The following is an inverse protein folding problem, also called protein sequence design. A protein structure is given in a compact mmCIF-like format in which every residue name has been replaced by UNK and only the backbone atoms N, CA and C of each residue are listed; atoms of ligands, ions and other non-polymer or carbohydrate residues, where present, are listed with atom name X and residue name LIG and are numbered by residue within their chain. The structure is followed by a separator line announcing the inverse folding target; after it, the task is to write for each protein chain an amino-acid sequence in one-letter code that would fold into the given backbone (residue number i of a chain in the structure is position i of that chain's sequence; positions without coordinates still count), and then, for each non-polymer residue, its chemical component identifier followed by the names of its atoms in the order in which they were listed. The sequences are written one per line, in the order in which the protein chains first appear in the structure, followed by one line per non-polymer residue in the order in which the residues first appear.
data_IF_321861806789
#
_entry.id   IF_321861806789
#
_cell.length_a   1.000
_cell.length_b   1.000
_cell.length_c   1.000
_cell.angle_alpha   90.00
_cell.angle_beta   90.00
_cell.angle_gamma   90.00
#
_symmetry.space_group_name_H-M   'P 1'
#
loop_
_entity.id
_entity.type
_entity.pdbx_description
1 polymer ?
#
# COMPACT_ATOMS: atom_id res chain seq x y z
N UNK A 1 -9.47 -7.08 -14.47
CA UNK A 1 -10.01 -5.78 -13.86
C UNK A 1 -8.91 -5.25 -12.87
N UNK A 2 -8.97 -4.04 -12.84
CA UNK A 2 -8.44 -3.14 -11.16
C UNK A 2 -9.69 -2.41 -11.19
N UNK A 3 -10.72 -3.10 -9.75
CA UNK A 3 -11.55 -1.86 -9.56
C UNK A 3 -11.40 -1.06 -8.23
N UNK A 4 -11.41 0.52 -8.36
CA UNK A 4 -11.48 1.31 -6.69
C UNK A 4 -12.74 0.86 -5.85
N UNK A 5 -12.73 0.25 -4.69
CA UNK A 5 -13.98 0.31 -4.20
C UNK A 5 -13.21 -0.08 -2.61
N UNK A 6 -14.00 1.09 -1.87
CA UNK A 6 -13.01 1.27 -0.42
C UNK A 6 -14.31 0.81 0.78
N UNK A 7 -14.80 -0.93 0.26
CA UNK A 7 -15.74 -1.39 1.11
C UNK A 7 -17.00 -0.99 1.17
N UNK A 8 -17.94 -0.91 2.37
CA UNK A 8 -19.40 -0.61 2.37
C UNK A 8 -19.63 0.94 1.84
N UNK A 9 -20.66 0.90 1.28
CA UNK A 9 -21.56 2.48 0.69
C UNK A 9 -20.79 3.26 1.58
N UNK A 10 -20.99 3.39 2.87
CA UNK A 10 -20.74 4.60 3.88
C UNK A 10 -19.36 4.39 3.90
N UNK A 11 -18.44 4.12 3.97
CA UNK A 11 -16.95 4.22 3.74
C UNK A 11 -16.51 4.38 2.33
N UNK A 12 -16.90 4.33 1.50
CA UNK A 12 -16.56 4.14 -0.43
C UNK A 12 -17.07 6.05 -0.47
N UNK A 13 -18.33 5.96 -0.04
CA UNK A 13 -18.72 7.30 -0.64
C UNK A 13 -18.28 8.84 0.19
N UNK A 14 -17.35 8.11 1.76
CA UNK A 14 -16.85 9.35 2.05
C UNK A 14 -16.34 10.16 1.67
N UNK A 15 -15.25 9.37 0.92
CA UNK A 15 -13.88 9.84 0.07
C UNK A 15 -13.98 9.80 -1.72
N UNK A 16 -14.87 8.50 -1.87
CA UNK A 16 -14.70 8.50 -3.61
C UNK A 16 -16.35 9.26 -4.19
N UNK A 17 -16.20 10.57 -4.18
CA UNK A 17 -17.56 11.39 -4.80
C UNK A 17 -16.92 11.87 -6.46
N UNK A 18 -18.03 11.91 -7.06
CA UNK A 18 -17.98 12.35 -8.64
C UNK A 18 -17.18 13.57 -8.59
N UNK A 19 -16.94 14.56 -9.79
CA UNK A 19 -16.65 15.59 -9.60
C UNK A 19 -17.64 16.94 -9.44
N UNK A 20 -18.85 16.44 -9.35
CA UNK A 20 -20.23 16.95 -8.95
C UNK A 20 -20.43 17.00 -7.53
N UNK A 21 -19.57 15.95 -6.67
CA UNK A 21 -19.75 15.87 -5.16
C UNK A 21 -20.91 14.88 -5.32
N UNK A 22 -20.92 13.74 -6.27
CA UNK A 22 -22.12 12.50 -5.91
C UNK A 22 -21.58 11.38 -5.68
N UNK A 23 -22.33 10.48 -4.70
CA UNK A 23 -21.64 9.23 -4.40
C UNK A 23 -21.16 8.45 -5.63
N UNK A 24 -20.42 7.37 -5.32
CA UNK A 24 -20.14 6.87 -6.67
C UNK A 24 -20.17 5.01 -6.19
N UNK A 25 -20.37 4.82 -5.29
CA UNK A 25 -20.51 3.21 -4.82
C UNK A 25 -21.85 2.53 -5.71
N UNK A 26 -23.12 3.16 -5.82
CA UNK A 26 -23.92 2.51 -6.27
C UNK A 26 -23.59 2.63 -7.71
N UNK A 27 -22.17 3.07 -8.82
CA UNK A 27 -22.18 2.99 -10.10
C UNK A 27 -21.05 1.61 -9.91
N UNK A 28 -20.01 2.02 -9.05
CA UNK A 28 -18.61 1.15 -8.83
C UNK A 28 -19.34 -0.49 -8.80
N UNK A 29 -20.54 -0.71 -7.67
CA UNK A 29 -21.02 -1.90 -7.24
C UNK A 29 -22.04 -2.55 -8.93
N UNK A 30 -22.74 -1.57 -9.79
CA UNK A 30 -23.22 -2.40 -10.76
C UNK A 30 -22.22 -2.49 -12.03
N UNK A 31 -20.75 -2.06 -11.85
CA UNK A 31 -20.09 -2.40 -12.67
C UNK A 31 -18.96 -4.17 -12.05
N UNK A 32 -19.29 -3.61 -10.40
CA UNK A 32 -18.75 -5.32 -10.12
C UNK A 32 -19.85 -6.61 -10.33
N UNK A 33 -21.20 -6.09 -10.42
CA UNK A 33 -21.87 -6.93 -10.43
C UNK A 33 -22.11 -7.65 -12.49
N UNK A 34 -21.70 -6.79 -13.14
CA UNK A 34 -21.66 -7.18 -14.65
C UNK A 34 -20.39 -7.85 -14.97
N UNK A 35 -19.27 -7.44 -14.08
CA UNK A 35 -17.89 -8.69 -14.14
C UNK A 35 -18.34 -9.85 -13.76
N UNK A 36 -18.84 -10.00 -12.30
CA UNK A 36 -19.40 -11.27 -12.22
C UNK A 36 -20.43 -11.97 -12.67
N UNK A 37 -20.92 -11.46 -13.33
CA UNK A 37 -22.25 -11.70 -14.35
C UNK A 37 -21.51 -12.51 -15.63
N UNK A 38 -20.63 -11.72 -16.25
CA UNK A 38 -19.57 -11.98 -17.19
C UNK A 38 -18.58 -13.01 -17.30
N UNK A 39 -18.62 -13.42 -15.68
CA UNK A 39 -17.14 -14.22 -15.26
C UNK A 39 -15.88 -13.40 -15.85
N UNK A 40 -15.64 -12.43 -15.42
CA UNK A 40 -14.81 -11.62 -15.72
C UNK A 40 -13.88 -11.35 -14.65
N UNK A 41 -12.71 -11.93 -14.49
CA UNK A 41 -11.85 -11.37 -12.88
C UNK A 41 -11.85 -10.38 -12.86
N UNK A 42 -11.64 -9.76 -11.51
CA UNK A 42 -11.58 -8.32 -11.13
C UNK A 42 -10.76 -8.74 -9.55
N UNK A 43 -9.98 -7.25 -9.59
CA UNK A 43 -9.03 -7.24 -8.55
C UNK A 43 -9.77 -6.05 -7.74
N UNK A 44 -10.41 -5.65 -6.66
CA UNK A 44 -10.39 -4.95 -5.71
C UNK A 44 -9.29 -3.85 -5.25
N UNK A 45 -9.22 -2.91 -5.56
CA UNK A 45 -8.15 -1.81 -5.12
C UNK A 45 -8.58 -0.86 -4.25
N UNK A 46 -8.64 -0.98 -2.53
CA UNK A 46 -9.07 -0.49 -1.66
C UNK A 46 -8.05 0.39 -1.31
N UNK A 47 -8.73 1.45 -0.26
CA UNK A 47 -7.79 2.34 0.48
C UNK A 47 -7.94 1.93 1.77
N UNK A 48 -7.13 2.26 2.81
CA UNK A 48 -7.80 1.75 4.36
C UNK A 48 -7.17 3.20 5.17
N UNK A 49 -8.44 3.79 5.11
CA UNK A 49 -8.13 5.15 6.01
C UNK A 49 -8.03 4.64 7.49
N UNK A 50 -8.49 5.93 8.31
CA UNK A 50 -8.56 6.16 9.90
C UNK A 50 -9.99 5.35 10.39
N UNK A 51 -10.62 5.29 9.71
CA UNK A 51 -11.89 4.98 9.55
C UNK A 51 -12.10 3.64 8.96
N UNK A 52 -11.67 3.21 7.82
CA UNK A 52 -11.94 2.34 7.38
C UNK A 52 -11.04 0.98 8.22
N UNK A 53 -9.67 1.49 8.87
CA UNK A 53 -9.37 0.40 9.61
C UNK A 53 -10.19 0.08 11.15
N UNK A 54 -10.98 1.08 12.11
CA UNK A 54 -12.06 0.54 12.73
C UNK A 54 -12.67 -0.48 12.45
N UNK A 55 -13.53 -0.85 11.15
CA UNK A 55 -14.26 -1.20 10.30
C UNK A 55 -13.67 -2.61 10.09
N UNK A 56 -12.69 -3.06 10.33
CA UNK A 56 -12.11 -4.28 9.56
C UNK A 56 -12.35 -5.26 8.95
N UNK A 57 -13.24 -6.40 9.90
CA UNK A 57 -13.97 -6.97 9.43
C UNK A 57 -15.45 -6.72 8.44
N UNK A 58 -16.20 -5.62 9.49
CA UNK A 58 -17.28 -5.69 7.63
C UNK A 58 -16.40 -5.29 6.70
N UNK A 59 -15.81 -4.71 6.64
CA UNK A 59 -14.76 -4.23 5.56
C UNK A 59 -14.26 -5.22 4.49
N UNK A 60 -13.73 -6.21 5.01
CA UNK A 60 -13.10 -7.78 4.60
C UNK A 60 -14.42 -8.35 4.08
N UNK A 61 -15.83 -8.50 4.71
CA UNK A 61 -16.59 -9.26 4.83
C UNK A 61 -17.11 -8.80 3.64
N UNK A 62 -17.25 -7.77 3.51
CA UNK A 62 -17.68 -7.20 2.30
C UNK A 62 -17.41 -7.39 0.84
N UNK A 63 -16.20 -7.79 0.64
CA UNK A 63 -15.25 -8.03 -0.16
C UNK A 63 -15.57 -9.17 -1.08
N UNK A 64 -15.56 -10.23 0.25
CA UNK A 64 -15.93 -11.51 0.36
C UNK A 64 -17.60 -11.96 -0.60
N UNK A 65 -18.12 -10.97 0.05
CA UNK A 65 -19.80 -11.13 -0.19
C UNK A 65 -19.96 -10.69 -1.41
N UNK A 66 -18.85 -9.77 -2.21
CA UNK A 66 -19.58 -8.55 -3.39
C UNK A 66 -18.36 -10.09 -4.54
N UNK A 67 -18.10 -11.27 -3.92
CA UNK A 67 -17.67 -12.44 -4.89
C UNK A 67 -15.83 -11.94 -5.40
N UNK A 68 -15.68 -10.87 -4.34
CA UNK A 68 -13.94 -10.21 -4.95
C UNK A 68 -13.15 -11.40 -4.62
N UNK A 69 -12.37 -11.94 -5.49
CA UNK A 69 -11.37 -12.99 -5.33
C UNK A 69 -9.83 -12.27 -5.50
N UNK A 70 -9.67 -10.92 -5.61
CA UNK A 70 -8.35 -10.71 -5.77
C UNK A 70 -8.39 -9.65 -5.36
N UNK A 71 -7.70 -9.04 -3.88
CA UNK A 71 -7.86 -7.80 -2.72
C UNK A 71 -7.07 -7.48 -2.39
N UNK A 72 -6.54 -6.31 -2.57
CA UNK A 72 -5.32 -5.11 -2.28
C UNK A 72 -5.48 -4.18 -1.43
N UNK A 73 -5.06 -4.14 -0.60
CA UNK A 73 -5.25 -3.08 0.45
C UNK A 73 -3.69 -2.05 0.57
N UNK A 74 -4.33 -0.19 0.81
CA UNK A 74 -3.22 0.56 0.68
C UNK A 74 -3.79 1.10 1.63
N UNK A 75 -2.68 1.03 2.85
CA UNK A 75 -2.51 1.95 3.84
C UNK A 75 -2.50 3.70 3.68
N UNK A 76 -3.31 4.35 3.79
CA UNK A 76 -3.31 5.96 3.65
C UNK A 76 -2.39 6.68 4.77
N UNK A 77 -1.30 6.88 4.26
CA UNK A 77 -0.55 7.62 4.90
C UNK A 77 -0.23 8.90 4.05
N UNK A 78 -0.99 10.39 4.81
CA UNK A 78 -0.76 11.54 4.09
C UNK A 78 -0.31 12.35 5.18
N UNK A 79 0.37 13.43 4.78
CA UNK A 79 0.90 14.86 5.55
C UNK A 79 0.65 15.63 5.03
N UNK A 80 0.04 17.20 5.56
CA UNK A 80 -0.16 18.03 5.04
C UNK A 80 0.54 19.16 5.55
N UNK A 81 0.81 20.03 4.68
CA UNK A 81 1.94 21.42 4.33
C UNK A 81 0.75 22.49 4.58
N UNK A 82 0.61 23.50 5.51
CA UNK A 82 -0.19 24.75 5.16
C UNK A 82 0.77 25.58 4.66
N UNK A 83 0.02 26.25 3.54
CA UNK A 83 0.50 26.63 2.46
C UNK A 83 -0.19 28.10 2.86
N UNK A 84 0.30 29.60 1.84
CA UNK A 84 -0.77 30.56 1.87
C UNK A 84 -2.11 30.28 1.23
N UNK A 85 -1.80 29.74 0.00
CA UNK A 85 -3.22 29.07 -0.91
C UNK A 85 -4.24 27.89 -0.58
N UNK A 86 -3.24 27.61 0.45
CA UNK A 86 -4.32 26.43 1.19
C UNK A 86 -3.40 25.38 2.13
N UNK A 87 -3.79 24.38 1.94
CA UNK A 87 -2.90 22.73 2.33
C UNK A 87 -2.85 21.85 1.13
N UNK A 88 -1.75 21.87 1.02
CA UNK A 88 -0.70 20.97 0.34
C UNK A 88 -0.66 19.95 0.97
N UNK A 89 -0.55 18.46 0.09
CA UNK A 89 -0.07 17.20 0.38
C UNK A 89 1.55 17.51 0.21
N UNK A 90 2.35 16.61 1.58
CA UNK A 90 3.79 16.55 1.64
C UNK A 90 4.81 16.11 0.90
N UNK A 91 5.69 16.52 0.46
CA UNK A 91 6.14 15.48 0.17
C UNK A 91 7.03 14.97 0.76
N UNK A 92 7.87 13.52 0.36
CA UNK A 92 8.19 12.53 1.49
C UNK A 92 9.71 13.43 2.00
N UNK A 93 10.53 14.68 1.35
CA UNK A 93 11.27 15.46 1.85
C UNK A 93 11.12 16.14 2.82
N UNK A 94 9.48 16.77 2.51
CA UNK A 94 9.41 17.77 3.60
C UNK A 94 9.27 17.32 4.86
N UNK A 95 10.21 18.21 5.85
CA UNK A 95 10.56 17.92 7.21
C UNK A 95 9.26 18.08 8.59
N UNK A 96 9.93 18.60 9.62
CA UNK A 96 9.03 18.27 10.84
C UNK A 96 7.71 19.20 10.65
N UNK A 97 7.74 19.68 9.71
CA UNK A 97 6.65 20.93 9.75
C UNK A 97 5.44 20.46 8.93
N UNK A 98 5.48 19.44 8.51
CA UNK A 98 4.09 18.49 7.88
C UNK A 98 3.38 18.09 8.69
N UNK A 99 2.26 17.80 9.17
CA UNK A 99 1.16 17.32 9.90
C UNK A 99 0.82 16.08 9.32
N UNK A 100 -0.02 15.66 10.23
CA UNK A 100 -0.39 14.03 9.68
C UNK A 100 -1.97 14.50 9.36
N UNK A 101 -2.98 13.72 8.09
CA UNK A 101 -3.95 14.56 7.53
C UNK A 101 -5.06 13.54 8.57
N UNK A 102 -6.17 14.14 9.10
CA UNK A 102 -7.31 13.21 9.62
C UNK A 102 -6.98 11.92 9.57
N UNK A 103 -7.46 11.57 8.09
CA UNK A 103 -7.72 11.04 7.35
C UNK A 103 -6.66 9.45 7.78
N UNK A 104 -5.47 9.92 7.67
CA UNK A 104 -4.27 8.52 8.09
C UNK A 104 -4.42 7.43 8.91
N UNK A 105 -4.03 6.62 8.55
CA UNK A 105 -4.34 5.09 9.37
C UNK A 105 -3.10 5.29 10.52
N UNK A 106 -3.29 4.97 11.75
CA UNK A 106 -2.71 5.25 12.65
C UNK A 106 -1.95 3.61 12.94
N UNK A 107 -0.05 3.83 13.40
CA UNK A 107 0.15 2.54 13.07
C UNK A 107 -0.30 1.32 13.92
N UNK A 108 -0.79 1.74 15.01
CA UNK A 108 -1.45 0.15 15.93
C UNK A 108 -2.95 -0.14 15.10
N UNK A 109 -3.95 1.13 14.86
CA UNK A 109 -5.00 0.62 13.47
C UNK A 109 -4.81 -0.16 12.84
N UNK A 110 -3.77 0.18 11.67
CA UNK A 110 -3.03 -0.56 10.90
C UNK A 110 -2.88 -1.95 10.86
N UNK A 111 -2.03 -2.41 12.30
CA UNK A 111 -1.59 -3.93 12.65
C UNK A 111 -2.98 -4.38 13.23
N UNK A 112 -3.23 -3.86 13.67
CA UNK A 112 -5.45 -4.04 13.80
C UNK A 112 -6.09 -4.48 13.17
N UNK A 113 -6.29 -3.76 11.97
CA UNK A 113 -6.74 -4.12 10.63
C UNK A 113 -6.51 -5.25 10.33
N UNK A 114 -4.86 -5.27 10.03
CA UNK A 114 -4.34 -6.55 9.44
C UNK A 114 -4.78 -7.63 9.89
N UNK A 115 -4.25 -8.21 11.40
CA UNK A 115 -4.35 -8.79 11.85
C UNK A 115 -5.92 -9.67 11.90
N UNK A 116 -6.83 -8.34 12.49
CA UNK A 116 -8.61 -8.82 12.21
C UNK A 116 -8.40 -9.64 10.68
N UNK A 117 -8.11 -8.90 9.84
CA UNK A 117 -8.35 -9.44 8.47
C UNK A 117 -8.04 -11.00 8.12
N UNK A 118 -6.93 -11.08 8.59
CA UNK A 118 -5.99 -12.03 8.59
C UNK A 118 -6.77 -13.41 9.36
N UNK A 119 -7.24 -12.70 10.43
CA UNK A 119 -7.48 -14.33 10.93
C UNK A 119 -9.13 -14.53 10.52
N UNK A 120 -9.85 -13.79 10.07
CA UNK A 120 -11.23 -13.85 8.77
C UNK A 120 -10.88 -14.87 7.33
N UNK A 121 -9.83 -14.31 7.07
CA UNK A 121 -8.81 -15.02 5.75
C UNK A 121 -8.54 -15.92 6.22
N UNK A 122 -7.31 -16.96 7.02
CA UNK A 122 -6.91 -17.88 7.12
C UNK A 122 -8.26 -18.65 7.66
N UNK A 123 -8.89 -18.42 8.56
CA UNK A 123 -10.08 -19.56 8.81
C UNK A 123 -10.85 -20.26 7.57
N UNK A 124 -10.90 -19.56 6.79
CA UNK A 124 -11.98 -19.37 5.57
C UNK A 124 -11.65 -19.42 4.14
N UNK A 125 -11.08 -18.95 3.60
CA UNK A 125 -10.97 -17.47 2.60
C UNK A 125 -9.30 -18.56 1.80
N UNK A 126 -8.36 -18.86 2.74
CA UNK A 126 -6.99 -19.60 2.03
C UNK A 126 -7.40 -20.40 0.51
N UNK A 127 -6.83 -19.81 -0.14
CA UNK A 127 -6.80 -20.66 -1.91
C UNK A 127 -7.81 -19.99 -2.52
N UNK A 128 -8.70 -19.30 -1.63
CA UNK A 128 -9.99 -18.68 -2.24
C UNK A 128 -10.12 -17.26 -3.00
N UNK A 129 -9.86 -16.60 -1.80
CA UNK A 129 -9.80 -15.22 -1.65
C UNK A 129 -8.10 -14.74 -1.41
N UNK A 130 -7.56 -14.32 -1.96
CA UNK A 130 -6.03 -13.72 -2.31
C UNK A 130 -5.60 -12.25 -2.12
N UNK A 131 -5.53 -12.04 -0.75
CA UNK A 131 -5.04 -10.61 -0.28
C UNK A 131 -3.26 -10.58 -0.63
N UNK A 132 -3.17 -9.55 -1.42
CA UNK A 132 -1.82 -9.43 -1.91
C UNK A 132 -0.39 -9.16 -1.01
N UNK A 133 -1.36 -8.81 -0.34
CA UNK A 133 -0.47 -8.50 1.08
C UNK A 133 -0.35 -9.69 1.86
N UNK A 134 -0.52 -10.61 2.10
CA UNK A 134 -0.91 -11.78 2.48
C UNK A 134 0.09 -12.88 1.66
N UNK A 135 -0.28 -12.57 0.49
CA UNK A 135 0.48 -14.10 -0.31
C UNK A 135 2.18 -13.04 -0.24
N UNK A 136 1.90 -12.05 -0.34
CA UNK A 136 3.64 -11.39 -0.52
C UNK A 136 3.84 -11.86 1.22
N UNK A 137 3.79 -12.39 1.98
CA UNK A 137 4.21 -12.39 3.12
C UNK A 137 4.39 -13.91 3.07
N UNK A 138 3.43 -14.86 2.52
CA UNK A 138 3.74 -15.79 2.53
C UNK A 138 5.35 -16.46 1.73
N UNK A 139 5.20 -15.87 0.30
CA UNK A 139 6.10 -15.53 -0.75
C UNK A 139 7.94 -15.20 0.30
N UNK A 140 7.33 -14.21 0.99
CA UNK A 140 8.60 -13.87 2.06
C UNK A 140 9.57 -15.25 3.24
N UNK A 141 8.02 -15.45 3.40
CA UNK A 141 8.46 -16.87 4.51
C UNK A 141 8.99 -18.00 4.08
N UNK A 142 8.13 -18.08 2.31
CA UNK A 142 8.76 -19.21 1.77
C UNK A 142 10.24 -19.29 0.93
N UNK A 143 10.84 -17.80 1.38
CA UNK A 143 12.32 -17.87 0.50
C UNK A 143 12.06 -16.80 -0.83
N UNK A 144 10.70 -16.57 -1.51
CA UNK A 144 10.56 -16.25 -3.08
C UNK A 144 10.32 -14.62 -2.65
N UNK A 145 10.61 -13.94 -4.00
CA UNK A 145 10.46 -12.10 -4.10
C UNK A 145 9.32 -12.08 -3.82
N UNK A 146 8.78 -11.29 -3.01
CA UNK A 146 7.31 -10.90 -2.91
C UNK A 146 6.82 -9.87 -4.11
N UNK A 147 5.81 -10.26 -4.36
CA UNK A 147 4.55 -9.69 -5.31
C UNK A 147 4.61 -8.18 -5.54
N UNK A 148 5.17 -7.53 -4.25
CA UNK A 148 4.64 -6.13 -4.00
C UNK A 148 6.21 -5.22 -3.50
N UNK A 149 5.74 -4.47 -4.41
CA UNK A 149 6.94 -3.29 -4.05
C UNK A 149 7.57 -3.06 -2.70
N UNK A 150 6.36 -2.79 -1.90
CA UNK A 150 6.32 -2.43 -0.35
C UNK A 150 7.21 -3.66 0.34
N UNK A 151 6.93 -4.64 -0.24
CA UNK A 151 7.59 -5.93 0.73
C UNK A 151 9.02 -5.79 -0.02
N UNK A 152 9.27 -5.66 -1.05
CA UNK A 152 10.60 -6.13 -1.58
C UNK A 152 12.11 -5.75 -1.49
N UNK A 153 13.59 -5.71 -1.29
CA UNK A 153 14.48 -5.10 -0.85
C UNK A 153 14.59 -3.47 -1.79
N UNK A 154 14.16 -3.79 -2.98
CA UNK A 154 14.56 -2.44 -3.58
C UNK A 154 13.33 -1.90 -4.55
N UNK A 155 12.78 -0.57 -4.71
CA UNK A 155 11.38 -0.45 -5.70
C UNK A 155 12.06 0.42 -7.15
N UNK A 156 11.60 1.03 -7.32
CA UNK A 156 11.71 1.75 -8.89
C UNK A 156 11.19 0.82 -9.68
N UNK A 157 10.26 0.08 -9.85
CA UNK A 157 9.64 -0.92 -11.04
C UNK A 157 8.51 -0.55 -11.67
N UNK A 158 7.95 0.12 -10.43
CA UNK A 158 6.57 0.54 -11.22
C UNK A 158 6.60 2.62 -11.28
N UNK A 159 6.99 2.98 -12.52
CA UNK A 159 6.52 4.49 -12.79
C UNK A 159 5.45 4.94 -12.98
N UNK A 160 5.23 5.99 -13.06
CA UNK A 160 3.45 6.64 -13.79
C UNK A 160 4.14 7.80 -14.64
N UNK A 161 3.21 8.09 -15.39
CA UNK A 161 3.33 8.57 -16.71
C UNK A 161 2.17 9.77 -16.72
N UNK A 162 2.11 11.04 -15.90
CA UNK A 162 1.20 11.86 -16.13
C UNK A 162 0.63 12.42 -17.19
N UNK A 163 -0.78 13.19 -17.18
CA UNK A 163 -1.27 13.91 -18.34
C UNK A 163 -0.55 14.73 -19.45
N UNK A 164 0.32 15.50 -18.52
CA UNK A 164 1.35 15.91 -19.58
C UNK A 164 2.67 15.47 -20.55
N UNK A 165 2.87 13.99 -19.93
CA UNK A 165 3.64 12.90 -20.56
C UNK A 165 5.02 13.10 -19.26
N UNK A 166 4.79 13.51 -18.54
CA UNK A 166 5.95 13.41 -17.31
C UNK A 166 6.05 11.86 -16.77
N UNK A 167 7.06 11.72 -16.59
CA UNK A 167 7.35 10.56 -16.00
C UNK A 167 7.98 10.55 -14.68
N UNK A 168 7.74 9.59 -14.01
CA UNK A 168 8.19 10.10 -12.45
C UNK A 168 8.63 8.39 -11.80
N UNK A 169 9.38 8.71 -10.70
CA UNK A 169 10.30 6.92 -10.57
C UNK A 169 9.18 5.95 -9.82
N UNK A 170 7.79 6.84 -9.75
CA UNK A 170 6.83 5.87 -8.84
C UNK A 170 5.54 6.66 -8.59
N UNK A 171 4.23 6.12 -8.44
CA UNK A 171 2.93 6.79 -8.39
C UNK A 171 2.53 7.39 -6.85
N UNK A 172 3.48 6.82 -6.11
CA UNK A 172 3.71 7.28 -4.37
C UNK A 172 4.55 8.42 -4.69
N UNK A 173 5.33 8.95 -5.81
CA UNK A 173 6.16 10.00 -5.35
C UNK A 173 6.55 11.16 -7.14
N UNK A 174 4.86 11.07 -7.16
CA UNK A 174 4.50 12.46 -8.48
C UNK A 174 4.97 14.06 -7.11
N UNK A 175 6.53 14.22 -7.67
CA UNK A 175 6.54 15.28 -6.73
C UNK A 175 8.21 16.01 -8.15
N UNK A 176 8.51 17.12 -8.11
CA UNK A 176 9.36 17.72 -8.76
C UNK A 176 10.06 16.70 -8.80
N UNK A 177 10.66 16.58 -8.12
CA UNK A 177 12.11 16.14 -7.00
C UNK A 177 12.59 14.69 -7.45
N UNK A 178 11.14 13.94 -8.36
CA UNK A 178 10.98 12.32 -8.63
C UNK A 178 10.05 12.37 -10.25
N UNK A 179 10.60 13.54 -10.67
CA UNK A 179 10.60 13.11 -12.25
C UNK A 179 11.80 12.97 -13.04
N UNK A 180 11.58 11.78 -13.58
CA UNK A 180 12.29 11.36 -14.82
C UNK A 180 12.69 12.29 -15.94
N UNK A 181 11.59 12.15 -16.56
CA UNK A 181 11.51 13.34 -17.73
C UNK A 181 10.20 13.30 -18.24
N UNK A 182 10.36 14.08 -19.66
CA UNK A 182 8.90 13.54 -20.46
C UNK A 182 8.99 11.96 -21.88
N UNK A 183 8.37 11.67 -22.25
CA UNK A 183 8.27 10.87 -22.72
C UNK A 183 8.24 11.15 -24.30
N UNK A 184 7.87 12.56 -24.82
CA UNK A 184 8.28 13.21 -26.05
C UNK A 184 9.39 13.41 -26.09
N UNK A 185 10.46 13.67 -24.84
CA UNK A 185 12.20 14.23 -25.28
C UNK A 185 13.01 12.94 -25.15
N UNK A 186 12.26 11.62 -24.68
CA UNK A 186 13.19 10.47 -24.11
C UNK A 186 12.55 9.20 -24.30
N UNK A 187 12.76 7.94 -24.55
CA UNK A 187 12.11 7.12 -24.33
C UNK A 187 12.11 6.75 -22.61
N UNK A 188 10.82 5.92 -22.16
CA UNK A 188 10.79 5.45 -21.22
C UNK A 188 11.55 3.72 -20.53
N UNK A 189 12.37 3.72 -21.57
CA UNK A 189 13.24 2.37 -21.42
C UNK A 189 14.57 3.75 -20.67
N UNK A 190 14.91 4.71 -21.36
CA UNK A 190 16.17 5.07 -21.42
C UNK A 190 16.14 5.58 -19.92
N UNK A 191 14.91 6.29 -19.35
CA UNK A 191 14.40 7.13 -18.35
C UNK A 191 14.52 5.86 -17.30
N UNK A 192 13.83 4.63 -17.54
CA UNK A 192 13.56 4.05 -16.36
C UNK A 192 14.78 3.09 -15.81
N UNK A 193 16.41 2.64 -16.97
CA UNK A 193 17.84 2.10 -17.09
C UNK A 193 18.52 3.17 -16.12
N UNK A 194 18.14 4.85 -16.42
CA UNK A 194 18.63 5.73 -15.99
C UNK A 194 19.82 5.28 -14.25
N UNK A 195 20.46 6.28 -14.23
CA UNK A 195 21.08 5.94 -12.82
C UNK A 195 20.04 6.85 -11.60
N UNK A 196 19.54 7.86 -12.28
CA UNK A 196 18.76 8.65 -11.65
C UNK A 196 17.42 7.41 -11.08
N UNK A 197 16.81 6.49 -11.35
CA UNK A 197 15.92 5.85 -11.43
C UNK A 197 16.50 4.47 -10.51
N UNK A 198 17.45 3.64 -10.80
CA UNK A 198 18.39 2.73 -10.21
C UNK A 198 18.79 3.22 -8.97
N UNK A 199 19.35 4.70 -8.79
CA UNK A 199 19.72 5.16 -7.17
C UNK A 199 18.12 5.28 -6.68
N UNK A 200 17.06 5.49 -7.26
CA UNK A 200 15.92 5.76 -6.32
C UNK A 200 15.43 4.51 -5.96
N UNK A 201 15.48 3.12 -6.80
CA UNK A 201 15.71 2.13 -6.44
C UNK A 201 15.92 1.53 -4.92
N UNK A 202 17.85 1.76 -5.26
CA UNK A 202 18.56 0.97 -4.11
C UNK A 202 18.41 2.25 -2.70
N UNK A 203 18.09 3.14 -2.87
CA UNK A 203 17.70 4.19 -1.93
C UNK A 203 16.59 3.32 -0.95
N UNK A 204 15.69 2.74 -1.28
CA UNK A 204 14.98 1.84 -0.25
C UNK A 204 15.86 1.44 1.03
N UNK A 205 16.42 0.46 0.56
CA UNK A 205 17.66 -0.55 1.39
C UNK A 205 18.67 -0.18 1.83
N UNK A 206 19.25 1.13 1.37
CA UNK A 206 20.78 2.27 1.71
C UNK A 206 19.62 2.71 3.02
N UNK A 207 18.31 3.43 2.63
CA UNK A 207 17.97 4.51 3.98
C UNK A 207 17.35 3.15 5.00
N UNK A 208 17.57 2.53 5.52
CA UNK A 208 17.34 1.53 6.10
C UNK A 208 17.67 1.88 7.74
N UNK A 209 17.23 2.30 8.69
CA UNK A 209 17.59 2.58 10.24
C UNK A 209 18.08 1.51 10.48
N UNK A 210 19.46 1.57 11.76
CA UNK A 210 19.81 0.60 12.49
C UNK A 210 18.50 -0.70 12.98
N UNK A 211 18.12 0.24 13.50
CA UNK A 211 16.64 -0.11 14.65
C UNK A 211 15.84 -1.60 13.22
N UNK A 212 16.39 -1.01 11.46
CA UNK A 212 15.22 -1.50 10.56
C UNK A 212 16.51 -3.10 10.26
N UNK A 213 17.68 -2.60 10.24
CA UNK A 213 18.60 -3.56 9.87
C UNK A 213 19.03 -5.01 10.85
N UNK A 214 18.81 -4.63 12.38
CA UNK A 214 18.72 -5.48 13.43
C UNK A 214 16.97 -6.19 13.52
N UNK A 215 15.74 -5.74 12.61
CA UNK A 215 14.62 -6.34 13.63
C UNK A 215 14.52 -7.75 12.42
N UNK A 216 14.14 -8.61 13.08
CA UNK A 216 13.90 -10.01 12.93
C UNK A 216 12.90 -10.40 11.96
N UNK A 217 12.26 -8.99 11.26
CA UNK A 217 10.70 -9.24 10.26
C UNK A 217 11.84 -8.64 9.06
N UNK A 218 13.34 -8.34 9.22
CA UNK A 218 13.74 -7.51 7.98
C UNK A 218 12.93 -8.04 6.60
N UNK A 219 13.48 -9.52 6.42
CA UNK A 219 13.03 -10.13 5.17
C UNK A 219 11.75 -10.54 4.81
N UNK A 220 11.23 -9.64 5.44
CA UNK A 220 9.75 -9.87 4.95
C UNK A 220 9.07 -8.44 5.16
N UNK A 221 9.58 -7.51 5.59
CA UNK A 221 9.72 -6.44 5.90
C UNK A 221 10.15 -5.54 4.71
N UNK A 222 11.67 -5.05 4.82
CA UNK A 222 12.59 -3.92 4.10
C UNK A 222 12.60 -2.80 3.91
N UNK A 223 11.41 -2.72 5.24
CA UNK A 223 11.75 -1.17 5.81
C UNK A 223 10.40 -0.96 5.07
N UNK A 224 9.50 -1.83 4.14
CA UNK A 224 8.17 -0.85 3.99
C UNK A 224 8.50 0.24 2.82
N UNK A 225 7.27 0.79 2.40
CA UNK A 225 7.56 1.95 1.01
C UNK A 225 8.73 3.26 1.72
N UNK A 226 9.76 3.36 1.39
CA UNK A 226 10.12 5.11 1.16
C UNK A 226 9.32 6.03 1.39
N UNK A 227 7.74 6.47 0.91
CA UNK A 227 7.16 7.45 1.45
C UNK A 227 6.90 7.45 2.91
N UNK A 228 6.77 5.98 3.29
CA UNK A 228 6.24 6.27 4.49
C UNK A 228 7.24 6.42 5.56
N UNK A 229 8.48 6.25 4.88
CA UNK A 229 9.64 6.65 6.54
C UNK A 229 10.08 8.22 6.64
N UNK A 230 9.37 9.11 7.36
CA UNK A 230 9.22 9.86 7.92
C UNK A 230 9.25 10.16 9.60
N UNK A 231 8.70 8.58 10.12
CA UNK A 231 9.34 8.91 11.33
C UNK A 231 10.66 8.25 12.20
N UNK A 232 10.56 8.51 13.25
CA UNK A 232 11.64 8.74 14.34
C UNK A 232 11.60 7.11 14.59
N UNK A 233 12.90 5.82 14.31
CA UNK A 233 13.21 5.14 15.00
C UNK A 233 12.94 4.81 17.30
N UNK A 234 12.96 4.01 17.22
CA UNK A 234 13.10 3.50 18.40
C UNK A 234 14.46 4.17 19.63
N UNK A 235 15.68 4.18 18.57
CA UNK A 235 16.97 4.63 18.85
C UNK A 235 16.75 6.14 18.15
N UNK A 236 15.87 6.92 18.09
CA UNK A 236 15.42 8.45 17.64
C UNK A 236 16.12 8.46 16.21
N UNK A 237 16.35 7.66 15.33
CA UNK A 237 17.35 7.38 14.05
C UNK A 237 15.61 8.25 13.13
N UNK A 238 16.26 9.12 12.48
CA UNK A 238 15.02 9.52 11.28
C UNK A 238 15.26 8.74 10.37
N UNK A 239 13.91 8.68 9.51
CA UNK A 239 13.61 8.19 8.15
C UNK A 239 13.42 6.54 8.45
N UNK A 240 12.39 6.41 9.49
CA UNK A 240 11.87 5.05 10.48
C UNK A 240 10.41 4.96 9.52
N UNK A 241 9.95 3.82 9.27
CA UNK A 241 8.54 3.86 8.78
C UNK A 241 7.78 3.82 9.72
N UNK A 242 6.87 4.76 9.35
CA UNK A 242 5.59 4.93 10.37
C UNK A 242 4.87 3.87 10.48
N UNK A 243 4.51 3.67 9.96
CA UNK A 243 3.93 1.81 9.82
C UNK A 243 4.39 0.95 10.63
N UNK A 244 5.31 0.68 11.17
CA UNK A 244 6.58 -0.04 11.45
C UNK A 244 6.30 -0.82 12.78
N UNK A 245 5.39 -0.24 13.34
CA UNK A 245 4.61 -1.06 14.59
C UNK A 245 3.49 -2.06 14.25
N UNK A 246 2.82 -1.35 13.49
CA UNK A 246 1.67 -2.25 12.82
C UNK A 246 1.68 -3.01 11.82
N UNK A 247 2.86 -3.32 10.99
CA UNK A 247 3.94 -4.28 10.46
C UNK A 247 4.43 -5.89 11.38
N UNK A 248 5.52 -4.85 12.13
CA UNK A 248 5.65 -6.23 13.27
C UNK A 248 4.49 -6.36 13.84
N UNK A 249 3.31 -5.92 14.62
CA UNK A 249 2.10 -6.80 14.63
C UNK A 249 1.74 -7.87 13.90
N UNK A 250 1.54 -7.23 13.10
CA UNK A 250 1.44 -8.18 11.52
C UNK A 250 2.02 -9.51 11.57
N UNK A 251 3.09 -8.90 11.52
CA UNK A 251 4.19 -10.12 11.25
C UNK A 251 4.37 -11.29 12.21
N UNK A 252 4.12 -10.75 13.55
CA UNK A 252 4.56 -11.63 14.88
C UNK A 252 3.14 -12.41 14.63
N UNK A 253 1.55 -12.28 14.03
CA UNK A 253 0.43 -12.46 14.78
C UNK A 253 0.30 -13.84 13.43
N UNK A 254 0.80 -13.34 12.24
CA UNK A 254 0.97 -14.01 11.08
C UNK A 254 1.74 -15.21 10.88
N UNK A 255 3.12 -15.10 11.82
CA UNK A 255 4.62 -15.84 11.45
C UNK A 255 3.92 -17.65 11.78
N UNK A 256 3.39 -17.65 12.83
CA UNK A 256 2.74 -19.63 12.96
C UNK A 256 2.52 -19.73 12.03
N UNK A 257 0.97 -19.23 11.26
CA UNK A 257 0.21 -19.54 10.45
C UNK A 257 1.15 -19.64 9.13
N UNK A 258 2.24 -18.96 8.29
CA UNK A 258 2.69 -18.94 7.06
C UNK A 258 4.10 -20.23 7.48
N UNK A 259 4.03 -20.14 8.46
CA UNK A 259 5.71 -21.08 9.04
C UNK A 259 5.17 -22.76 8.57
N UNK A 260 3.79 -23.09 9.62
CA UNK A 260 3.50 -23.93 9.46
C UNK A 260 2.83 -24.37 7.93
N UNK A 261 2.54 -23.49 7.39
CA UNK A 261 1.66 -23.49 5.72
C UNK A 261 3.19 -23.43 4.87
N UNK A 262 3.98 -23.17 5.17
CA UNK A 262 5.11 -23.29 4.34
C UNK A 262 5.76 -24.94 4.52
N UNK A 263 5.63 -25.53 5.80
CA UNK A 263 6.45 -26.53 6.20
C UNK A 263 5.56 -27.46 5.54
N UNK A 264 4.41 -27.41 5.37
CA UNK A 264 3.25 -28.09 4.99
C UNK A 264 3.10 -28.73 3.39
N UNK A 265 3.22 -27.38 2.60
CA UNK A 265 2.98 -28.03 1.37
C UNK A 265 3.76 -26.97 0.07
N UNK A 266 5.75 -26.47 1.17
CA UNK A 266 6.51 -26.12 0.27
C UNK A 266 7.19 -26.74 0.17
#
# INVERSE_FOLDING_TARGET
MGISIDGPQDLHDRYRLSRGGAPTWAQVMRGVELLNHYNVEWNALAVVTRDTARMARAFYRFFREAGCRYLQFTPVVERLLDHEDGRHLASPRDGVEATLAPWTVRPQEWGDFLCTVFDEWSAKDVGELFVQLFESTLAGHAGVMPGVCTLAPTCGHAAVIEACGDLYSCDHFVFPEYRLGNICDASISEMMRGERQTQFGLNKVRGLTATCRSCQWLRLCHGECPRNRFARSTAGEPGHNYLCAGYRKFFAHSAPFFQEYCRKYL
#
